data_IF_550487987325
#
_entry.id   IF_550487987325
#
_cell.length_a   1.000
_cell.length_b   1.000
_cell.length_c   1.000
_cell.angle_alpha   90.00
_cell.angle_beta   90.00
_cell.angle_gamma   90.00
#
_symmetry.space_group_name_H-M   'P 1'
#
loop_
_entity.id
_entity.type
_entity.pdbx_description
1 polymer ?
#
# COMPACT_ATOMS: atom_id res chain seq x y z
N UNK A 1 11.15 -10.71 -26.06
CA UNK A 1 11.71 -11.93 -25.53
C UNK A 1 12.25 -12.57 -24.12
N UNK A 2 11.86 -13.75 -23.83
CA UNK A 2 12.32 -14.54 -22.43
C UNK A 2 13.97 -14.56 -22.97
N UNK A 3 14.36 -13.58 -21.36
CA UNK A 3 15.67 -13.68 -21.05
C UNK A 3 16.18 -15.41 -20.72
N UNK A 4 17.15 -15.96 -21.17
CA UNK A 4 17.86 -17.12 -21.39
C UNK A 4 17.71 -17.72 -19.65
N UNK A 5 16.69 -18.53 -19.63
CA UNK A 5 16.92 -19.31 -18.36
C UNK A 5 18.04 -19.25 -17.70
N UNK A 6 18.68 -19.93 -16.67
CA UNK A 6 19.72 -20.14 -15.59
C UNK A 6 20.08 -21.76 -16.29
N UNK A 7 19.13 -22.26 -16.44
CA UNK A 7 19.68 -23.64 -17.02
C UNK A 7 20.42 -24.62 -16.09
N UNK A 8 19.80 -24.43 -14.71
CA UNK A 8 20.26 -25.45 -13.32
C UNK A 8 19.06 -26.25 -12.87
N UNK A 9 19.27 -27.21 -12.89
CA UNK A 9 18.63 -28.01 -11.36
C UNK A 9 18.19 -27.52 -10.65
N UNK A 10 18.64 -26.35 -9.82
CA UNK A 10 18.77 -25.63 -8.15
C UNK A 10 16.97 -25.33 -8.78
N UNK A 11 16.43 -25.49 -6.94
CA UNK A 11 15.06 -24.83 -7.10
C UNK A 11 14.85 -23.21 -7.20
N UNK A 12 16.29 -23.10 -6.68
CA UNK A 12 16.36 -21.82 -6.41
C UNK A 12 16.58 -20.79 -7.65
N UNK A 13 17.25 -21.45 -8.55
CA UNK A 13 17.29 -21.05 -10.19
C UNK A 13 15.90 -21.11 -10.62
N UNK A 14 15.20 -22.01 -10.52
CA UNK A 14 14.13 -22.14 -11.42
C UNK A 14 13.18 -21.25 -10.54
N UNK A 15 12.94 -21.18 -9.59
CA UNK A 15 11.67 -20.33 -9.08
C UNK A 15 12.57 -18.76 -9.17
N UNK A 16 13.54 -18.33 -9.33
CA UNK A 16 14.41 -17.03 -9.42
C UNK A 16 13.93 -16.11 -10.97
N UNK A 17 14.02 -18.09 -12.09
CA UNK A 17 13.36 -16.71 -13.25
C UNK A 17 11.70 -16.60 -13.26
N UNK A 18 11.03 -17.21 -12.14
CA UNK A 18 9.68 -16.30 -12.21
C UNK A 18 9.83 -15.10 -11.19
N UNK A 19 10.34 -15.39 -10.41
CA UNK A 19 9.85 -14.62 -8.99
C UNK A 19 10.76 -13.20 -9.52
N UNK A 20 12.45 -13.59 -9.87
CA UNK A 20 13.28 -12.32 -9.66
C UNK A 20 13.25 -11.41 -10.85
N UNK A 21 11.95 -11.72 -11.79
CA UNK A 21 11.89 -10.59 -13.21
C UNK A 21 11.27 -9.48 -12.41
N UNK A 22 11.76 -8.02 -13.00
CA UNK A 22 11.28 -7.12 -12.36
C UNK A 22 9.77 -7.06 -12.11
N UNK A 23 9.26 -6.13 -11.30
CA UNK A 23 8.01 -5.73 -10.70
C UNK A 23 7.24 -7.28 -9.94
N UNK A 24 7.47 -8.62 -10.18
CA UNK A 24 6.67 -9.22 -9.62
C UNK A 24 6.70 -9.37 -8.53
N UNK A 25 7.92 -9.27 -7.67
CA UNK A 25 7.87 -9.12 -6.30
C UNK A 25 7.14 -8.21 -5.38
N UNK A 26 7.12 -7.17 -6.33
CA UNK A 26 5.69 -5.77 -6.37
C UNK A 26 4.77 -6.40 -5.88
N UNK A 27 4.37 -6.74 -7.35
CA UNK A 27 2.91 -7.15 -7.63
C UNK A 27 2.56 -8.33 -6.52
N UNK A 28 3.68 -9.30 -6.29
CA UNK A 28 2.82 -10.40 -5.18
C UNK A 28 2.73 -10.04 -3.92
N UNK A 29 3.64 -8.91 -3.64
CA UNK A 29 2.95 -8.19 -2.42
C UNK A 29 1.73 -7.05 -2.23
N UNK A 30 1.08 -6.77 -3.69
CA UNK A 30 0.00 -6.08 -3.56
C UNK A 30 -1.08 -7.44 -3.66
N UNK A 31 -1.00 -8.10 -4.16
CA UNK A 31 -2.40 -9.61 -4.10
C UNK A 31 -2.03 -10.09 -2.84
N UNK A 32 -0.97 -10.25 -2.38
CA UNK A 32 -0.55 -11.02 -0.66
C UNK A 32 -1.63 -9.64 0.34
N UNK A 33 -1.50 -8.46 0.01
CA UNK A 33 -2.23 -7.19 0.75
C UNK A 33 -3.61 -7.09 0.41
N UNK A 34 -4.33 -8.30 -0.39
CA UNK A 34 -5.79 -7.69 -0.69
C UNK A 34 -5.92 -7.51 -2.01
N UNK A 35 -5.26 -6.96 -2.87
CA UNK A 35 -5.78 -5.96 -4.29
C UNK A 35 -5.87 -7.11 -5.12
N UNK A 36 -7.15 -7.25 -5.39
CA UNK A 36 -7.31 -8.48 -6.64
C UNK A 36 -7.58 -7.82 -7.98
N UNK A 37 -8.83 -6.54 -8.23
CA UNK A 37 -8.65 -5.73 -8.43
C UNK A 37 -7.72 -5.24 -9.46
N UNK A 38 -7.75 -4.73 -11.17
CA UNK A 38 -6.85 -4.32 -12.09
C UNK A 38 -6.16 -3.17 -11.53
N UNK A 39 -7.09 -2.20 -11.01
CA UNK A 39 -7.09 -0.79 -10.85
C UNK A 39 -6.19 -0.60 -9.77
N UNK A 40 -6.58 -1.53 -8.39
CA UNK A 40 -6.33 -1.51 -7.12
C UNK A 40 -4.65 -1.85 -7.38
N UNK A 41 -4.41 -2.95 -8.05
CA UNK A 41 -3.31 -3.37 -8.45
C UNK A 41 -2.34 -2.34 -9.42
N UNK A 42 -3.07 -1.67 -10.07
CA UNK A 42 -2.23 -0.58 -10.19
C UNK A 42 -1.95 0.69 -9.23
N UNK A 43 -2.97 0.86 -8.31
CA UNK A 43 -2.56 1.72 -7.28
C UNK A 43 -1.42 1.59 -6.67
N UNK A 44 -0.97 0.13 -6.29
CA UNK A 44 -0.04 -0.35 -5.72
C UNK A 44 0.88 -0.28 -6.01
N UNK A 45 1.00 -0.16 -7.53
CA UNK A 45 2.35 -0.11 -8.35
C UNK A 45 2.27 0.75 -9.33
N UNK A 46 2.08 2.11 -9.25
CA UNK A 46 1.48 3.40 -10.14
C UNK A 46 3.14 3.78 -11.02
N UNK A 47 3.88 2.89 -10.82
CA UNK A 47 5.06 3.23 -12.06
C UNK A 47 4.88 2.37 -13.33
N UNK A 48 4.32 1.43 -12.91
CA UNK A 48 3.92 -0.03 -14.06
C UNK A 48 3.18 0.07 -15.05
N UNK A 49 3.52 0.10 -16.07
CA UNK A 49 2.73 0.33 -17.19
C UNK A 49 1.23 -0.67 -16.91
N UNK A 50 0.29 -0.43 -18.03
CA UNK A 50 -0.93 -1.13 -17.80
C UNK A 50 -0.43 -2.93 -18.04
N UNK A 51 0.06 -2.41 -19.69
CA UNK A 51 0.16 -3.73 -20.83
C UNK A 51 1.42 -4.43 -19.43
N UNK A 52 2.58 -3.46 -18.96
CA UNK A 52 3.55 -5.06 -18.39
C UNK A 52 2.80 -5.41 -17.03
N UNK A 53 1.67 -4.63 -16.46
CA UNK A 53 0.99 -5.31 -15.49
C UNK A 53 0.16 -6.41 -15.73
N UNK A 54 -0.26 -6.34 -16.77
CA UNK A 54 -1.71 -7.52 -17.44
C UNK A 54 -0.15 -8.66 -17.67
N UNK A 55 0.34 -8.42 -18.53
CA UNK A 55 1.71 -9.43 -19.09
C UNK A 55 2.15 -10.13 -17.44
N UNK A 56 2.59 -9.47 -16.96
CA UNK A 56 2.79 -9.88 -15.25
C UNK A 56 1.94 -10.94 -14.87
N UNK A 57 0.54 -10.39 -14.33
CA UNK A 57 -0.59 -11.43 -14.15
C UNK A 57 -0.62 -12.44 -14.99
N UNK A 58 -0.59 -12.45 -16.44
CA UNK A 58 -0.52 -14.01 -17.23
C UNK A 58 0.86 -14.45 -16.90
N UNK A 59 1.60 -14.00 -16.62
CA UNK A 59 2.99 -14.90 -16.46
C UNK A 59 2.93 -15.66 -14.72
N UNK A 60 2.21 -14.98 -13.96
CA UNK A 60 1.53 -15.38 -12.86
C UNK A 60 0.66 -16.55 -12.78
N UNK A 61 -0.37 -16.30 -14.01
CA UNK A 61 -1.76 -17.65 -14.13
C UNK A 61 -0.79 -19.05 -14.55
N UNK A 62 -0.06 -18.23 -15.51
CA UNK A 62 0.55 -19.20 -16.54
C UNK A 62 1.49 -20.46 -15.39
N UNK A 63 2.11 -20.01 -14.71
CA UNK A 63 2.76 -20.82 -13.65
C UNK A 63 1.78 -21.02 -12.19
N UNK A 64 0.60 -20.75 -11.91
CA UNK A 64 -0.34 -21.31 -11.03
C UNK A 64 -0.25 -20.61 -9.69
N UNK A 65 0.57 -19.78 -9.92
CA UNK A 65 0.47 -18.53 -8.95
C UNK A 65 -0.75 -18.03 -7.96
N UNK A 66 -1.52 -17.41 -9.43
CA UNK A 66 -2.61 -16.50 -9.50
C UNK A 66 -3.00 -17.38 -10.55
N UNK A 67 -4.73 -16.86 -10.22
CA UNK A 67 -6.33 -17.51 -10.47
C UNK A 67 -6.78 -16.28 -10.80
N UNK A 68 -7.43 -16.25 -12.30
CA UNK A 68 -8.21 -15.24 -12.40
C UNK A 68 -10.34 -15.97 -12.67
N UNK A 69 -10.66 -15.06 -11.36
CA UNK A 69 -11.99 -15.35 -11.47
C UNK A 69 -12.84 -13.97 -11.99
N UNK A 70 -14.28 -14.59 -12.75
CA UNK A 70 -15.59 -13.37 -12.33
C UNK A 70 -15.72 -13.12 -11.22
N UNK A 71 -15.68 -11.84 -11.22
CA UNK A 71 -16.08 -10.88 -9.57
C UNK A 71 -17.37 -11.27 -9.38
N UNK A 72 -17.72 -11.05 -8.33
CA UNK A 72 -19.30 -11.13 -7.36
C UNK A 72 -19.55 -10.41 -7.55
N UNK A 73 -20.96 -10.45 -7.99
CA UNK A 73 -21.58 -9.00 -8.60
C UNK A 73 -21.72 -8.30 -9.34
N UNK A 74 -20.25 -8.10 -9.92
CA UNK A 74 -19.93 -7.54 -11.11
C UNK A 74 -19.81 -7.90 -12.58
N UNK A 75 -21.09 -8.08 -13.51
CA UNK A 75 -20.98 -8.72 -15.40
C UNK A 75 -19.92 -8.19 -15.64
N UNK A 76 -18.80 -8.92 -16.07
CA UNK A 76 -17.56 -8.03 -17.18
C UNK A 76 -16.51 -8.19 -16.02
N UNK A 77 -16.36 -7.76 -14.53
CA UNK A 77 -15.55 -7.77 -13.76
C UNK A 77 -14.49 -9.03 -13.44
N UNK A 78 -13.46 -9.02 -13.37
CA UNK A 78 -12.63 -10.11 -13.33
C UNK A 78 -11.67 -9.25 -12.18
N UNK A 79 -11.39 -10.56 -11.23
CA UNK A 79 -10.37 -10.34 -10.01
C UNK A 79 -9.10 -11.50 -10.52
N UNK A 80 -8.17 -11.22 -9.56
CA UNK A 80 -6.72 -12.03 -9.69
C UNK A 80 -6.38 -12.19 -8.09
N UNK A 81 -6.90 -13.55 -8.06
CA UNK A 81 -6.65 -14.08 -6.48
C UNK A 81 -5.25 -14.70 -6.65
N UNK A 82 -4.60 -14.67 -5.74
CA UNK A 82 -3.28 -15.99 -5.61
C UNK A 82 -4.09 -17.17 -5.13
N UNK A 83 -4.00 -18.25 -5.53
CA UNK A 83 -3.79 -19.86 -5.53
C UNK A 83 -3.73 -20.18 -4.14
N UNK A 84 -3.02 -21.44 -3.08
CA UNK A 84 -2.74 -22.22 -2.53
C UNK A 84 -0.88 -21.77 -2.94
N UNK A 85 -0.21 -21.99 -3.78
CA UNK A 85 1.32 -22.24 -3.78
C UNK A 85 1.60 -20.48 -4.31
N UNK A 86 0.54 -19.69 -4.80
CA UNK A 86 0.40 -18.13 -4.13
C UNK A 86 0.24 -18.01 -2.96
N UNK A 87 -0.01 -17.78 -2.06
CA UNK A 87 -0.51 -17.29 -0.88
C UNK A 87 0.75 -18.45 -0.15
N UNK A 88 2.07 -18.85 -0.59
CA UNK A 88 2.43 -19.78 0.35
C UNK A 88 3.95 -18.76 0.18
N UNK A 89 4.10 -17.88 -0.99
CA UNK A 89 5.27 -16.65 -1.72
C UNK A 89 4.84 -15.50 -0.54
N UNK A 90 3.66 -15.74 0.46
CA UNK A 90 3.90 -14.51 1.64
C UNK A 90 4.90 -14.53 2.67
N UNK A 91 5.39 -15.87 2.98
CA UNK A 91 6.88 -15.55 3.87
C UNK A 91 8.26 -15.60 2.79
N UNK A 92 8.18 -15.63 1.93
CA UNK A 92 9.34 -15.07 0.60
C UNK A 92 9.16 -13.69 0.28
N UNK A 93 7.85 -13.30 0.16
CA UNK A 93 7.84 -11.73 0.22
C UNK A 93 8.12 -11.16 1.28
N UNK A 94 7.68 -11.61 2.52
CA UNK A 94 8.03 -10.77 3.97
C UNK A 94 9.40 -10.92 4.12
N UNK A 95 10.13 -11.69 3.93
CA UNK A 95 11.14 -12.25 4.55
C UNK A 95 12.52 -11.29 3.72
N UNK A 96 12.41 -11.11 2.22
CA UNK A 96 12.30 -10.05 1.32
C UNK A 96 12.76 -8.43 1.82
N UNK A 97 11.13 -8.10 2.06
CA UNK A 97 10.59 -6.91 2.71
C UNK A 97 11.08 -6.60 4.00
N UNK A 98 11.49 -7.89 4.97
CA UNK A 98 12.38 -7.77 6.63
C UNK A 98 13.66 -7.47 6.21
N UNK A 99 14.40 -8.13 5.18
CA UNK A 99 15.53 -7.82 4.99
C UNK A 99 16.23 -6.70 4.61
N UNK A 100 15.05 -6.09 3.43
CA UNK A 100 15.35 -4.73 2.98
C UNK A 100 15.18 -3.68 3.87
N UNK A 101 14.37 -3.38 4.75
CA UNK A 101 13.85 -2.77 6.03
C UNK A 101 15.38 -2.60 6.93
N UNK A 102 15.66 -3.91 7.35
CA UNK A 102 16.60 -3.53 8.21
C UNK A 102 18.32 -3.59 7.35
N UNK A 103 18.71 -3.54 6.20
CA UNK A 103 19.73 -3.50 5.53
C UNK A 103 19.87 -2.68 4.37
N UNK A 104 18.56 -1.79 3.92
CA UNK A 104 18.78 -0.62 2.60
C UNK A 104 18.71 0.32 3.56
N UNK A 105 19.53 1.62 3.02
CA UNK A 105 19.29 2.54 3.61
C UNK A 105 18.25 3.54 3.45
N UNK A 106 17.25 4.04 4.45
CA UNK A 106 16.02 4.03 4.03
C UNK A 106 16.00 5.63 3.99
N UNK A 107 17.22 6.56 3.86
CA UNK A 107 17.66 7.90 3.44
C UNK A 107 17.14 7.77 1.98
N UNK A 108 17.30 6.48 1.12
CA UNK A 108 17.46 6.42 0.29
C UNK A 108 15.78 5.97 -0.30
N UNK A 109 15.20 5.48 0.22
CA UNK A 109 13.65 5.33 0.12
C UNK A 109 13.30 6.63 0.55
N UNK A 110 13.51 7.60 0.70
CA UNK A 110 12.84 8.51 0.89
C UNK A 110 13.08 10.03 -0.47
N UNK A 111 14.14 9.43 -1.30
CA UNK A 111 13.87 10.00 -2.42
C UNK A 111 12.98 9.93 -3.77
N UNK A 112 12.77 9.19 -3.25
CA UNK A 112 11.38 8.30 -4.23
C UNK A 112 9.86 8.22 -3.89
N UNK A 113 9.48 9.12 -2.98
CA UNK A 113 8.19 9.24 -2.63
C UNK A 113 6.81 9.82 -3.47
N UNK A 114 6.23 8.72 -3.33
CA UNK A 114 4.76 9.01 -4.29
C UNK A 114 3.74 8.85 -3.41
N UNK A 115 2.94 10.17 -3.43
CA UNK A 115 1.69 10.46 -3.22
C UNK A 115 0.68 9.52 -3.05
N UNK A 116 0.11 8.73 -3.94
CA UNK A 116 -0.77 8.40 -4.54
C UNK A 116 -0.29 6.72 -3.61
N UNK A 117 0.80 6.50 -3.97
CA UNK A 117 1.52 4.96 -3.67
C UNK A 117 1.43 5.28 -1.78
N UNK A 118 1.70 6.51 -1.47
CA UNK A 118 1.61 6.59 0.37
C UNK A 118 0.39 6.42 1.27
N UNK A 119 -0.50 7.08 -0.24
CA UNK A 119 -2.01 7.19 0.75
C UNK A 119 -2.75 5.71 0.36
N UNK A 120 -2.17 5.12 -0.87
CA UNK A 120 -2.62 4.20 -1.17
C UNK A 120 -2.61 2.53 -0.32
N UNK A 121 -1.10 3.16 0.58
CA UNK A 121 -0.41 1.71 1.52
C UNK A 121 -1.28 2.28 3.15
N UNK A 122 -1.14 3.61 3.29
CA UNK A 122 -2.19 4.13 4.36
C UNK A 122 -3.32 3.48 4.14
N UNK A 123 -4.35 3.44 3.27
CA UNK A 123 -5.53 3.11 3.28
C UNK A 123 -5.67 1.97 3.73
N UNK A 124 -5.05 1.10 2.96
CA UNK A 124 -5.23 -0.41 3.13
C UNK A 124 -4.69 -1.00 4.65
N UNK A 125 -3.74 0.07 5.26
CA UNK A 125 -3.15 -0.52 6.62
C UNK A 125 -4.31 0.43 8.03
N UNK A 126 -4.76 0.82 7.22
CA UNK A 126 -5.95 2.00 8.19
C UNK A 126 -6.90 0.50 8.72
N UNK A 127 -6.49 1.08 10.09
CA UNK A 127 -7.81 -0.55 11.01
C UNK A 127 -8.48 0.60 12.16
N UNK A 128 -9.89 0.73 11.71
CA UNK A 128 -10.76 1.18 12.39
C UNK A 128 -11.39 0.57 13.40
N UNK A 129 -10.77 0.68 14.82
CA UNK A 129 -11.09 -0.14 15.76
C UNK A 129 -11.18 0.60 16.87
N UNK A 130 -12.14 0.87 17.53
CA UNK A 130 -13.52 0.80 17.10
C UNK A 130 -13.60 1.14 16.04
N UNK A 131 -14.74 0.78 15.08
CA UNK A 131 -15.57 1.30 13.63
C UNK A 131 -16.12 2.90 14.30
N UNK A 132 -15.85 4.05 13.36
CA UNK A 132 -16.63 5.09 13.70
C UNK A 132 -18.01 5.54 13.93
N UNK A 133 -19.21 5.70 14.89
CA UNK A 133 -20.70 5.52 14.44
C UNK A 133 -21.25 6.62 14.01
N UNK A 134 -20.61 7.37 12.94
CA UNK A 134 -20.68 8.21 11.57
C UNK A 134 -19.11 7.72 10.61
N UNK A 135 -19.75 7.85 9.33
CA UNK A 135 -18.54 8.16 8.45
C UNK A 135 -17.80 9.59 8.96
N UNK A 136 -16.24 9.39 8.93
CA UNK A 136 -15.48 10.06 9.34
C UNK A 136 -14.41 10.25 8.35
N UNK A 137 -13.91 11.50 7.73
CA UNK A 137 -13.31 11.62 6.64
C UNK A 137 -12.24 12.39 6.78
N UNK A 138 -11.04 12.47 6.60
CA UNK A 138 -9.47 12.66 6.98
C UNK A 138 -9.27 13.32 5.09
N UNK A 139 -8.81 14.19 5.38
CA UNK A 139 -8.08 15.12 4.10
C UNK A 139 -6.36 15.04 4.41
N UNK A 140 -6.06 14.47 3.94
CA UNK A 140 -4.20 14.95 4.25
C UNK A 140 -4.12 15.75 2.60
N UNK A 141 -2.79 16.92 2.67
CA UNK A 141 -2.48 18.03 1.90
C UNK A 141 -0.85 17.59 1.99
N UNK A 142 -0.32 17.57 0.53
CA UNK A 142 0.99 17.74 0.33
C UNK A 142 1.28 19.21 -0.47
N UNK A 143 1.59 20.74 0.30
CA UNK A 143 1.41 21.40 -0.33
C UNK A 143 2.22 21.50 -1.70
N UNK A 144 3.42 20.91 -1.13
CA UNK A 144 4.82 20.60 -2.59
C UNK A 144 4.22 20.07 -3.56
N UNK A 145 3.55 19.13 -3.51
CA UNK A 145 2.88 18.68 -4.69
C UNK A 145 2.04 19.57 -5.76
N UNK A 146 2.50 18.91 -6.75
CA UNK A 146 1.36 19.40 -7.85
C UNK A 146 0.28 19.32 -7.59
N UNK A 147 -0.79 20.00 -7.73
CA UNK A 147 -2.08 20.38 -7.51
C UNK A 147 -3.05 19.48 -7.93
N UNK A 148 -2.75 18.44 -8.99
CA UNK A 148 -3.87 17.55 -9.33
C UNK A 148 -3.37 15.97 -8.06
N UNK A 149 -2.02 15.80 -7.70
CA UNK A 149 -1.77 15.14 -6.75
C UNK A 149 -2.09 15.55 -5.41
N UNK A 150 -1.97 16.82 -5.12
CA UNK A 150 -1.91 17.41 -3.84
C UNK A 150 -3.15 16.72 -2.40
N UNK A 151 -3.77 16.96 -2.83
CA UNK A 151 -5.13 16.22 -1.87
C UNK A 151 -5.74 14.48 -1.36
N UNK A 152 -5.68 14.08 -0.81
CA UNK A 152 -6.52 12.84 -0.64
C UNK A 152 -7.17 12.89 -0.01
N UNK A 153 -8.33 12.31 0.20
CA UNK A 153 -9.60 11.51 1.34
C UNK A 153 -8.82 10.40 1.24
N UNK A 154 -9.59 9.75 2.92
CA UNK A 154 -9.64 9.00 3.97
C UNK A 154 -10.95 8.63 4.30
N UNK A 155 -11.74 7.71 3.61
CA UNK A 155 -13.38 8.39 4.53
C UNK A 155 -13.91 7.09 4.66
N UNK A 156 -13.79 6.81 5.99
CA UNK A 156 -13.98 5.41 6.89
C UNK A 156 -15.51 5.60 7.39
N UNK A 157 -15.99 4.56 6.93
CA UNK A 157 -17.65 3.83 6.82
C UNK A 157 -17.98 3.42 8.38
N UNK A 158 -19.11 3.66 8.96
CA UNK A 158 -19.56 3.03 10.35
C UNK A 158 -18.93 1.66 10.62
N UNK A 159 -18.89 1.10 9.41
CA UNK A 159 -18.64 -0.90 9.54
C UNK A 159 -17.51 -0.78 9.57
N UNK A 160 -16.81 0.52 9.16
CA UNK A 160 -14.99 -0.09 9.23
C UNK A 160 -14.43 -0.18 7.78
N UNK A 161 -15.19 0.03 6.43
CA UNK A 161 -14.77 -0.06 5.66
C UNK A 161 -14.32 1.48 5.37
N UNK A 162 -13.02 1.39 4.33
CA UNK A 162 -12.00 2.40 4.11
C UNK A 162 -12.11 2.52 2.49
N UNK A 163 -12.12 3.92 2.39
CA UNK A 163 -12.16 4.29 0.71
C UNK A 163 -11.00 5.39 0.49
N UNK A 164 -10.44 5.63 -0.67
CA UNK A 164 -9.31 6.13 -0.99
C UNK A 164 -10.02 7.27 -1.95
N UNK A 165 -10.36 8.58 -2.02
CA UNK A 165 -10.99 9.57 -3.35
C UNK A 165 -9.48 10.39 -3.44
N UNK A 166 -9.22 10.63 -4.28
CA UNK A 166 -7.84 11.89 -5.26
C UNK A 166 -8.24 13.05 -5.80
N UNK A 167 -9.90 12.93 -5.51
CA UNK A 167 -10.68 14.01 -5.92
C UNK A 167 -12.00 14.38 -4.75
N UNK A 168 -12.00 15.57 -4.39
CA UNK A 168 -12.99 16.06 -3.10
C UNK A 168 -14.54 14.80 -3.74
N UNK A 169 -14.61 14.23 -2.44
CA UNK A 169 -15.42 13.44 -2.31
C UNK A 169 -17.35 14.23 -2.09
N UNK A 170 -16.91 15.62 -1.74
CA UNK A 170 -18.23 16.12 -0.81
C UNK A 170 -18.77 16.16 -0.30
N UNK A 171 -17.90 15.07 0.99
CA UNK A 171 -18.55 14.92 2.71
C UNK A 171 -17.37 15.89 2.98
N UNK A 172 -18.51 16.65 4.10
CA UNK A 172 -17.39 17.46 5.70
C UNK A 172 -16.40 16.67 6.09
N UNK A 173 -15.07 17.43 5.93
CA UNK A 173 -14.30 16.87 6.76
C UNK A 173 -13.67 17.13 8.10
N UNK A 174 -13.72 15.69 8.70
CA UNK A 174 -13.77 15.73 10.03
C UNK A 174 -12.00 15.51 10.69
N UNK A 175 -11.21 16.06 9.77
CA UNK A 175 -9.77 16.38 9.78
C UNK A 175 -8.86 16.67 8.43
N UNK A 176 -8.36 17.73 8.95
CA UNK A 176 -7.27 18.16 7.89
C UNK A 176 -5.77 17.92 8.39
N UNK A 177 -5.26 17.11 7.45
CA UNK A 177 -3.53 16.81 7.72
C UNK A 177 -3.11 17.55 6.68
N UNK A 178 -2.02 18.16 7.43
CA UNK A 178 -0.94 19.14 5.99
C UNK A 178 0.38 18.99 6.57
N UNK A 179 1.69 18.12 5.51
CA UNK A 179 2.42 18.36 5.83
C UNK A 179 3.32 17.73 4.38
N UNK A 180 4.26 18.08 4.41
CA UNK A 180 5.28 17.92 3.58
C UNK A 180 5.32 16.14 3.37
N UNK A 181 5.09 15.65 1.92
CA UNK A 181 5.34 14.42 1.32
C UNK A 181 6.04 13.14 2.05
N UNK A 182 7.19 14.34 2.39
CA UNK A 182 8.65 13.03 2.99
C UNK A 182 8.51 13.02 4.39
N UNK A 183 8.03 14.47 4.59
CA UNK A 183 7.69 14.00 6.42
C UNK A 183 6.91 13.14 6.69
N UNK A 184 5.52 12.81 6.09
CA UNK A 184 4.87 11.97 6.20
C UNK A 184 5.11 10.83 5.68
N UNK A 185 5.62 10.46 4.83
CA UNK A 185 6.22 9.23 4.36
C UNK A 185 7.48 8.98 5.65
N UNK A 186 8.29 9.61 6.39
CA UNK A 186 9.30 9.07 6.84
C UNK A 186 8.68 8.67 8.25
N UNK A 187 7.50 9.53 8.70
CA UNK A 187 6.65 9.28 10.20
C UNK A 187 5.43 7.29 9.63
N UNK A 188 5.15 7.51 8.29
CA UNK A 188 4.37 6.30 7.84
C UNK A 188 5.54 5.10 8.42
N UNK A 189 6.89 4.99 7.49
CA UNK A 189 8.41 3.77 7.81
C UNK A 189 8.48 4.02 9.28
N UNK A 190 8.36 4.82 9.97
CA UNK A 190 8.28 4.55 11.54
C UNK A 190 9.91 5.18 11.97
N UNK A 191 10.58 5.97 10.82
CA UNK A 191 11.79 7.02 10.38
C UNK A 191 11.85 7.91 11.92
N UNK A 192 10.56 8.23 11.92
CA UNK A 192 10.27 9.23 13.10
C UNK A 192 8.42 9.15 13.60
N UNK A 193 8.35 10.15 14.11
CA UNK A 193 7.14 10.04 15.21
C UNK A 193 6.38 11.19 14.76
N UNK A 194 4.80 11.33 14.86
CA UNK A 194 4.28 12.55 14.54
C UNK A 194 4.48 13.39 15.69
N UNK A 195 4.88 13.40 16.82
CA UNK A 195 5.17 14.00 17.81
C UNK A 195 6.79 14.59 17.16
N UNK A 196 7.53 14.18 16.93
CA UNK A 196 9.00 15.07 16.23
C UNK A 196 8.72 15.29 15.72
N UNK A 197 8.06 15.24 14.41
CA UNK A 197 7.70 16.27 13.65
C UNK A 197 6.81 17.09 13.75
N UNK A 198 6.12 17.56 14.45
CA UNK A 198 5.19 18.21 15.20
C UNK A 198 4.91 20.09 14.21
N UNK A 199 6.42 20.17 14.28
CA UNK A 199 6.21 21.48 13.65
C UNK A 199 6.49 21.87 12.10
N UNK A 200 5.89 20.38 11.51
CA UNK A 200 6.02 20.61 10.34
C UNK A 200 4.57 19.85 9.64
N UNK A 201 4.05 19.61 10.64
CA UNK A 201 2.68 18.84 10.71
C UNK A 201 1.29 19.46 11.22
N UNK A 202 0.64 20.04 10.52
CA UNK A 202 -0.44 20.61 10.90
C UNK A 202 -1.87 19.96 11.12
N UNK A 203 -2.15 20.13 11.39
CA UNK A 203 -3.94 19.18 12.17
C UNK A 203 -4.78 20.02 12.90
N UNK A 204 -5.89 20.07 11.72
CA UNK A 204 -7.28 20.96 11.85
C UNK A 204 -8.19 20.30 11.91
N UNK A 205 -9.31 20.27 12.94
CA UNK A 205 -9.66 19.37 13.67
C UNK A 205 -10.56 19.30 15.02
N UNK A 206 -11.02 18.36 15.31
CA UNK A 206 -11.25 17.98 16.53
C UNK A 206 -10.43 17.00 17.17
N UNK A 207 -10.42 17.18 18.62
CA UNK A 207 -8.74 16.33 19.61
C UNK A 207 -9.56 14.96 18.94
N UNK A 208 -10.64 14.65 18.98
CA UNK A 208 -11.11 13.55 19.14
C UNK A 208 -10.84 12.57 17.58
N UNK A 209 -11.20 13.55 16.58
CA UNK A 209 -10.83 13.10 14.95
C UNK A 209 -9.24 12.68 15.04
N UNK A 210 -8.28 13.37 15.67
CA UNK A 210 -6.92 13.53 15.80
C UNK A 210 -6.89 11.89 16.37
N UNK A 211 -7.23 11.91 17.78
CA UNK A 211 -6.85 10.70 18.31
C UNK A 211 -7.11 9.52 17.03
N UNK A 212 -8.49 9.45 17.08
CA UNK A 212 -9.21 8.39 15.70
C UNK A 212 -8.03 8.32 14.92
N UNK A 213 -7.28 9.26 14.24
CA UNK A 213 -6.64 9.43 13.01
C UNK A 213 -5.47 8.47 13.67
N UNK A 214 -4.72 9.03 14.72
CA UNK A 214 -3.22 8.33 15.19
C UNK A 214 -3.44 6.93 15.88
N UNK A 215 -4.98 6.45 16.05
CA UNK A 215 -5.16 4.87 16.32
C UNK A 215 -5.12 4.13 15.22
N UNK A 216 -6.34 4.73 14.24
CA UNK A 216 -6.35 3.76 13.01
C UNK A 216 -5.20 3.68 12.32
N UNK A 217 -4.36 4.81 12.34
CA UNK A 217 -2.77 4.69 11.06
C UNK A 217 -1.81 4.07 12.09
N UNK A 218 -2.15 3.69 13.01
CA UNK A 218 -1.00 3.30 14.34
C UNK A 218 0.29 4.37 14.28
N UNK A 219 -0.07 5.62 14.37
CA UNK A 219 0.76 6.87 14.56
C UNK A 219 1.27 7.25 16.23
N UNK A 220 0.42 6.13 17.00
CA UNK A 220 1.26 5.71 18.48
C UNK A 220 2.16 4.69 18.69
N UNK A 221 2.90 4.96 19.59
CA UNK A 221 4.07 4.13 20.04
C UNK A 221 4.33 2.62 19.49
N UNK A 222 3.29 1.94 19.62
CA UNK A 222 3.37 0.69 19.78
C UNK A 222 2.87 0.33 18.16
N UNK A 223 2.29 1.61 17.36
CA UNK A 223 2.23 1.44 15.69
C UNK A 223 3.56 1.60 15.34
N UNK A 224 4.21 2.86 15.75
CA UNK A 224 5.59 2.79 15.32
C UNK A 224 6.65 1.65 15.29
N UNK A 225 6.62 0.81 16.73
CA UNK A 225 7.36 -0.44 16.96
C UNK A 225 7.12 -1.32 16.11
N UNK A 226 5.87 -1.56 15.96
CA UNK A 226 5.41 -2.67 14.93
C UNK A 226 5.52 -2.53 13.05
N UNK A 227 5.90 -1.74 12.87
CA UNK A 227 6.17 -0.67 11.64
C UNK A 227 7.91 -1.47 11.58
N UNK A 228 8.35 -1.43 12.31
CA UNK A 228 9.93 -1.45 12.32
C UNK A 228 10.04 -3.12 11.95
N UNK A 229 9.13 -3.62 11.89
CA UNK A 229 8.86 -5.48 11.10
C UNK A 229 8.20 -5.21 10.02
N UNK A 230 8.51 -5.55 9.01
CA UNK A 230 7.94 -5.66 7.48
C UNK A 230 7.01 -6.90 7.45
N UNK A 231 5.84 -6.50 8.01
CA UNK A 231 4.69 -7.48 8.00
C UNK A 231 3.66 -7.27 6.62
N UNK A 232 3.10 -7.65 6.37
CA UNK A 232 2.03 -8.02 5.18
C UNK A 232 0.57 -7.63 5.95
N UNK A 233 -0.66 -7.21 5.63
CA UNK A 233 -2.26 -7.15 6.05
C UNK A 233 -2.60 -8.67 5.88
#
# INVERSE_FOLDING_TARGET
MRQPGYKQFCPVAMASELLCTRWTMVLLRELISGSTRFNDLRRGVPRMSPTLLSRRLQELEAAGVVERKAAKGDRGVFEDHLTESGQELRTVVEAIGSWGQRRIDTRQSLKNVDPAFLMWDMRRKLSPSPPPDRRTVIQFSYPEVPAPMRCYWLVVEPHGEVDLCSADPGFEVDLYVSTDLRTMTAIWMGLTTLEQERAKVTLSGTPEAVRKMRAWLGFNRAGVEARRTFRLP
#
